data_IF_484976840062
#
_entry.id   IF_484976840062
#
_cell.length_a   1.000
_cell.length_b   1.000
_cell.length_c   1.000
_cell.angle_alpha   90.00
_cell.angle_beta   90.00
_cell.angle_gamma   90.00
#
_symmetry.space_group_name_H-M   'P 1'
#
loop_
_entity.id
_entity.type
_entity.pdbx_description
1 polymer ?
#
# COMPACT_ATOMS: atom_id res chain seq x y z
N UNK A 1 1.47 2.50 15.16
CA UNK A 1 2.71 2.20 15.49
C UNK A 1 3.10 1.17 15.52
N UNK A 2 2.50 0.69 16.98
CA UNK A 2 2.65 -0.86 17.45
C UNK A 2 2.78 -1.96 16.26
N UNK A 3 1.76 -1.86 15.57
CA UNK A 3 1.28 -3.00 14.87
C UNK A 3 2.29 -3.16 13.73
N UNK A 4 2.93 -1.69 12.97
CA UNK A 4 4.04 -1.88 11.93
C UNK A 4 5.27 -2.42 12.76
N UNK A 5 5.63 -2.12 14.25
CA UNK A 5 6.67 -3.02 14.77
C UNK A 5 6.75 -4.27 14.60
N UNK A 6 5.86 -5.04 14.88
CA UNK A 6 5.22 -6.36 15.06
C UNK A 6 5.41 -6.87 13.63
N UNK A 7 4.63 -6.33 12.55
CA UNK A 7 5.03 -6.55 11.45
C UNK A 7 6.34 -6.32 10.99
N UNK A 8 6.74 -5.35 11.34
CA UNK A 8 8.60 -5.45 10.97
C UNK A 8 9.81 -6.57 11.04
N UNK A 9 9.11 -7.01 12.50
CA UNK A 9 10.25 -8.59 12.73
C UNK A 9 9.54 -9.10 11.32
N UNK A 10 8.91 -9.83 11.34
CA UNK A 10 8.66 -10.59 10.40
C UNK A 10 8.88 -10.16 8.88
N UNK A 11 8.94 -8.89 8.60
CA UNK A 11 9.30 -7.92 7.13
C UNK A 11 11.18 -8.68 7.27
N UNK A 12 11.76 -8.37 8.02
CA UNK A 12 13.23 -8.30 8.79
C UNK A 12 13.60 -9.90 8.44
N UNK A 13 12.96 -10.58 8.24
CA UNK A 13 13.34 -12.23 8.09
C UNK A 13 13.16 -12.21 6.49
N UNK A 14 12.62 -11.41 5.77
CA UNK A 14 12.56 -11.77 4.20
C UNK A 14 13.93 -11.26 4.11
N UNK A 15 14.68 -12.19 2.64
CA UNK A 15 15.80 -12.12 2.30
C UNK A 15 15.40 -11.11 1.22
N UNK A 16 16.80 -10.34 0.54
CA UNK A 16 16.52 -9.20 -0.51
C UNK A 16 16.42 -8.15 0.32
N UNK A 17 16.60 -7.96 1.38
CA UNK A 17 16.93 -6.22 1.81
C UNK A 17 18.09 -5.84 1.97
N UNK A 18 18.68 -4.28 1.83
CA UNK A 18 19.89 -3.94 2.43
C UNK A 18 19.85 -3.82 3.74
N UNK A 19 21.14 -3.61 4.27
CA UNK A 19 21.78 -3.38 5.31
C UNK A 19 21.12 -1.89 5.92
N UNK A 20 20.98 -0.83 4.68
CA UNK A 20 20.35 0.50 4.76
C UNK A 20 19.05 0.45 5.33
N UNK A 21 18.31 -1.07 4.89
CA UNK A 21 16.69 -1.20 4.86
C UNK A 21 16.73 -1.77 6.17
N UNK A 22 17.65 -2.61 6.92
CA UNK A 22 17.20 -3.51 7.67
C UNK A 22 17.91 -2.31 8.94
N UNK A 23 18.71 -1.60 8.71
CA UNK A 23 18.91 -0.59 10.01
C UNK A 23 17.70 0.31 9.91
N UNK A 24 17.16 0.73 8.91
CA UNK A 24 16.02 1.81 8.77
C UNK A 24 15.02 1.30 10.02
N UNK A 25 14.52 -0.39 9.14
CA UNK A 25 13.64 -0.96 10.03
C UNK A 25 13.94 -1.41 11.71
N UNK A 26 14.68 -1.81 11.82
CA UNK A 26 15.42 -1.57 13.43
C UNK A 26 15.21 -0.28 13.89
N UNK A 27 15.84 0.91 13.21
CA UNK A 27 15.11 1.82 14.22
C UNK A 27 13.75 2.31 14.43
N UNK A 28 12.91 1.97 13.13
CA UNK A 28 11.71 2.22 13.56
C UNK A 28 10.76 1.35 14.16
N UNK A 29 11.47 -0.11 14.56
CA UNK A 29 10.90 -1.34 15.69
C UNK A 29 11.74 -0.53 16.66
N UNK A 30 12.46 -0.04 17.16
CA UNK A 30 12.78 -0.02 18.23
C UNK A 30 12.41 1.58 18.86
N UNK A 31 11.89 2.36 17.87
CA UNK A 31 11.02 3.68 18.20
C UNK A 31 12.18 4.91 17.89
N UNK A 32 12.92 4.86 17.47
CA UNK A 32 14.56 5.69 17.91
C UNK A 32 14.73 6.12 16.40
N UNK A 33 13.38 6.63 15.87
CA UNK A 33 13.18 7.92 14.58
C UNK A 33 12.82 9.33 14.83
N UNK A 34 13.73 9.46 16.40
CA UNK A 34 12.89 10.62 16.97
C UNK A 34 13.72 12.31 16.15
N UNK A 35 14.40 12.01 15.41
CA UNK A 35 14.93 13.45 14.64
C UNK A 35 16.03 12.17 13.34
N UNK A 36 15.11 12.73 12.21
CA UNK A 36 15.55 12.12 10.62
C UNK A 36 17.41 12.56 10.60
N UNK A 37 18.03 13.54 10.99
CA UNK A 37 19.20 13.76 10.96
C UNK A 37 19.90 12.84 12.01
N UNK A 38 19.64 11.99 13.04
CA UNK A 38 20.60 11.17 13.47
C UNK A 38 20.09 9.42 13.02
N UNK A 39 18.83 9.46 11.54
CA UNK A 39 18.89 8.37 11.14
C UNK A 39 19.57 8.42 9.81
N UNK A 40 19.62 9.59 9.30
CA UNK A 40 20.86 9.55 8.04
C UNK A 40 22.18 9.60 8.36
N UNK A 41 22.70 9.96 9.49
CA UNK A 41 23.60 9.78 10.09
C UNK A 41 24.38 8.08 10.44
N UNK A 42 23.45 7.29 11.13
CA UNK A 42 23.62 6.15 11.46
C UNK A 42 23.34 4.68 10.38
N UNK A 43 22.33 5.54 9.25
CA UNK A 43 22.78 4.93 7.79
C UNK A 43 23.50 5.04 6.70
N UNK A 44 24.52 6.20 7.11
CA UNK A 44 25.50 6.24 6.34
C UNK A 44 24.89 7.03 4.65
N UNK A 45 24.05 7.59 4.70
CA UNK A 45 22.94 8.19 3.65
C UNK A 45 23.11 9.90 3.81
N UNK A 46 23.03 10.61 2.95
CA UNK A 46 23.03 11.72 2.52
C UNK A 46 21.94 12.40 2.60
N UNK A 47 20.67 11.42 1.91
CA UNK A 47 19.44 11.97 2.09
C UNK A 47 18.29 10.90 2.20
N UNK A 48 17.16 11.32 3.16
CA UNK A 48 15.82 9.84 3.13
C UNK A 48 15.64 9.83 1.86
N UNK A 49 15.74 10.55 0.85
CA UNK A 49 14.97 10.20 -0.19
C UNK A 49 15.41 9.29 -1.22
N UNK A 50 17.28 8.93 -0.46
CA UNK A 50 17.98 7.92 -1.12
C UNK A 50 16.93 6.26 -0.95
N UNK A 51 16.28 6.60 0.05
CA UNK A 51 15.13 5.32 0.63
C UNK A 51 14.44 5.18 0.14
N UNK A 52 13.87 6.23 -1.09
CA UNK A 52 12.34 5.96 -1.61
C UNK A 52 12.32 4.45 -2.13
N UNK A 53 13.32 4.19 -3.19
CA UNK A 53 12.87 2.73 -3.91
C UNK A 53 12.66 1.80 -2.93
N UNK A 54 14.08 1.52 -2.46
CA UNK A 54 14.09 -0.19 -1.23
C UNK A 54 12.77 0.09 -0.42
N UNK A 55 12.37 1.39 0.13
CA UNK A 55 10.99 1.47 1.29
C UNK A 55 9.88 1.55 0.10
N UNK A 56 9.97 1.56 -0.75
CA UNK A 56 8.59 1.15 -1.64
C UNK A 56 8.29 -0.44 -1.61
N UNK A 57 9.98 -0.97 -1.81
CA UNK A 57 9.69 -2.46 -2.01
C UNK A 57 9.04 -2.83 -0.09
N UNK A 58 9.35 -2.45 0.17
CA UNK A 58 8.94 -2.53 2.10
C UNK A 58 7.49 -2.39 2.33
N UNK A 59 7.10 -1.25 1.73
CA UNK A 59 5.93 -1.32 1.82
C UNK A 59 4.69 -2.28 0.83
N UNK A 60 5.38 -2.23 -0.43
CA UNK A 60 4.80 -3.73 -1.21
C UNK A 60 4.59 -4.84 -0.50
N UNK A 61 5.98 -5.06 0.26
CA UNK A 61 5.89 -6.30 1.01
C UNK A 61 5.07 -6.31 2.59
N UNK A 62 4.85 -4.97 3.20
CA UNK A 62 4.29 -5.16 4.03
C UNK A 62 2.43 -5.07 4.06
N UNK A 63 2.19 -4.18 2.70
CA UNK A 63 0.83 -4.21 2.09
C UNK A 63 0.43 -6.22 1.84
N UNK A 64 0.95 -6.58 1.91
CA UNK A 64 1.19 -8.13 1.04
C UNK A 64 1.37 -8.65 2.02
N UNK A 65 1.50 -8.72 3.07
CA UNK A 65 1.76 -9.40 4.70
C UNK A 65 0.57 -9.28 5.26
N UNK A 66 -0.26 -8.29 5.67
CA UNK A 66 -1.52 -7.46 5.49
C UNK A 66 -2.88 -8.29 4.76
N UNK A 67 -2.55 -8.73 3.52
CA UNK A 67 -3.49 -9.12 2.88
C UNK A 67 -3.65 -10.59 3.34
N UNK A 68 -2.16 -11.16 3.14
CA UNK A 68 -2.19 -12.45 3.64
C UNK A 68 -3.43 -12.48 5.15
N UNK A 69 -3.36 -11.78 5.96
CA UNK A 69 -4.24 -11.77 7.09
C UNK A 69 -5.75 -11.33 6.99
N UNK A 70 -5.90 -10.68 5.96
CA UNK A 70 -7.47 -10.04 5.86
C UNK A 70 -7.17 -9.22 4.55
N UNK A 71 -8.21 -7.93 4.65
CA UNK A 71 -7.89 -6.58 3.95
C UNK A 71 -6.97 -5.60 4.64
N UNK A 72 -6.14 -4.60 3.87
CA UNK A 72 -5.79 -3.06 5.03
C UNK A 72 -6.60 -2.72 5.35
N UNK A 73 -6.58 -2.94 7.14
CA UNK A 73 -7.11 -2.13 7.77
C UNK A 73 -6.99 -0.29 7.96
N UNK A 74 -7.28 0.13 8.41
CA UNK A 74 -7.12 1.94 8.57
C UNK A 74 -6.05 1.79 9.16
N UNK A 75 -5.60 0.90 10.28
CA UNK A 75 -4.49 1.32 11.00
C UNK A 75 -3.14 0.83 10.00
N UNK A 76 -3.33 -0.19 9.47
CA UNK A 76 -2.56 -0.50 8.37
C UNK A 76 -1.91 0.53 7.23
N UNK A 77 -3.13 1.07 6.85
CA UNK A 77 -3.13 1.95 5.80
C UNK A 77 -2.25 3.59 6.33
N UNK A 78 -2.96 3.60 7.74
CA UNK A 78 -2.03 4.75 8.50
C UNK A 78 -0.48 4.59 8.87
N UNK A 79 -0.16 3.04 8.94
CA UNK A 79 1.04 2.81 8.26
C UNK A 79 1.73 3.16 7.36
N UNK A 80 1.33 2.85 6.64
CA UNK A 80 1.70 2.86 4.99
C UNK A 80 1.77 4.63 4.69
N UNK A 81 1.03 4.98 5.02
CA UNK A 81 1.08 6.80 5.04
C UNK A 81 2.01 7.23 5.58
N UNK A 82 2.39 6.69 7.35
CA UNK A 82 3.30 6.94 7.78
C UNK A 82 4.74 6.85 6.76
N UNK A 83 4.85 5.56 6.46
CA UNK A 83 6.26 5.18 5.65
C UNK A 83 6.58 6.11 4.45
N UNK A 84 5.73 6.34 3.89
CA UNK A 84 5.59 6.86 2.66
C UNK A 84 6.34 8.65 3.03
N UNK A 85 5.48 9.36 3.66
CA UNK A 85 5.69 10.51 4.40
C UNK A 85 7.38 10.61 4.66
N UNK A 86 7.62 9.53 5.57
CA UNK A 86 8.93 9.24 6.19
C UNK A 86 10.24 9.70 5.22
N UNK A 87 9.80 8.77 4.39
CA UNK A 87 10.80 8.56 3.11
C UNK A 87 10.28 9.12 1.79
N UNK A 88 9.71 10.37 2.19
CA UNK A 88 9.30 11.35 0.77
C UNK A 88 9.46 10.82 0.09
N UNK A 89 8.31 9.52 -0.42
CA UNK A 89 7.20 8.59 -1.33
C UNK A 89 6.39 9.52 -1.76
N UNK A 90 6.22 9.98 -3.04
CA UNK A 90 5.27 11.19 -3.67
C UNK A 90 4.31 9.78 -4.52
N UNK A 91 3.24 10.90 -5.17
CA UNK A 91 2.25 10.18 -5.96
C UNK A 91 2.94 9.59 -7.27
N UNK A 92 2.75 8.21 -7.70
CA UNK A 92 3.59 7.81 -9.39
C UNK A 92 4.88 7.19 -8.54
N UNK A 93 5.35 7.85 -7.62
CA UNK A 93 6.91 6.64 -7.28
C UNK A 93 6.79 5.01 -7.16
N UNK A 94 5.84 4.67 -7.10
CA UNK A 94 5.66 3.26 -7.34
C UNK A 94 5.44 2.96 -8.74
N UNK A 95 5.21 3.16 -9.22
CA UNK A 95 5.19 3.51 -11.01
C UNK A 95 6.30 3.38 -11.26
N UNK A 96 7.13 4.94 -10.89
CA UNK A 96 8.91 5.23 -11.42
C UNK A 96 9.62 3.92 -10.93
N UNK A 97 9.46 3.36 -10.05
CA UNK A 97 9.89 2.22 -9.31
C UNK A 97 10.12 1.24 -10.23
N UNK A 98 9.11 1.10 -10.81
CA UNK A 98 8.64 -0.41 -11.95
C UNK A 98 7.39 -1.52 -11.21
N UNK A 99 7.11 -0.76 -10.04
CA UNK A 99 6.03 -1.68 -9.15
C UNK A 99 4.53 -1.53 -9.77
N UNK A 100 3.88 -0.70 -10.56
CA UNK A 100 3.24 -1.25 -11.04
C UNK A 100 2.30 -2.57 -11.06
N UNK A 101 2.96 -3.27 -11.31
CA UNK A 101 2.55 -4.85 -11.31
C UNK A 101 2.05 -5.37 -10.06
N UNK A 102 2.85 -5.14 -8.64
CA UNK A 102 2.48 -5.38 -7.45
C UNK A 102 1.36 -4.61 -7.06
N UNK A 103 1.46 -3.49 -6.95
CA UNK A 103 0.51 -2.37 -6.66
C UNK A 103 -0.90 -2.75 -7.24
N UNK A 104 -1.33 -3.09 -8.64
CA UNK A 104 -2.62 -3.73 -9.52
C UNK A 104 -2.66 -4.71 -8.46
N UNK A 105 -1.70 -5.76 -7.90
CA UNK A 105 -2.25 -6.79 -7.60
C UNK A 105 -2.73 -7.26 -6.24
N UNK A 106 -1.95 -6.13 -5.61
CA UNK A 106 -2.63 -5.75 -4.18
C UNK A 106 -3.66 -5.34 -4.40
N UNK A 107 -4.06 -4.14 -5.04
CA UNK A 107 -5.57 -3.57 -5.15
C UNK A 107 -6.62 -4.55 -5.70
N UNK A 108 -6.18 -5.07 -6.82
CA UNK A 108 -7.12 -6.63 -6.76
C UNK A 108 -7.77 -7.30 -6.18
N UNK A 109 -6.96 -8.03 -4.97
CA UNK A 109 -6.93 -8.44 -3.90
C UNK A 109 -7.93 -7.69 -3.00
N UNK A 110 -7.62 -6.77 -2.61
CA UNK A 110 -8.12 -5.96 -1.83
C UNK A 110 -10.20 -5.48 -1.90
N UNK A 111 -10.20 -5.35 -3.58
CA UNK A 111 -11.24 -5.05 -3.68
C UNK A 111 -11.83 -6.32 -4.24
N UNK A 112 -11.52 -7.44 -4.28
CA UNK A 112 -11.81 -8.56 -4.46
C UNK A 112 -12.90 -9.23 -2.95
N UNK A 113 -12.00 -8.97 -2.24
CA UNK A 113 -12.93 -8.79 -0.88
C UNK A 113 -13.66 -8.14 -0.50
N UNK A 114 -13.76 -6.66 -1.08
CA UNK A 114 -14.78 -5.67 -0.80
C UNK A 114 -15.94 -6.02 -1.79
N UNK A 115 -15.85 -6.51 -2.69
CA UNK A 115 -17.28 -7.12 -3.53
C UNK A 115 -17.49 -8.09 -3.54
N UNK A 116 -17.01 -8.76 -2.86
CA UNK A 116 -17.40 -10.11 -2.13
C UNK A 116 -18.65 -10.27 -2.08
N UNK A 117 -19.48 -9.90 -1.18
CA UNK A 117 -21.23 -9.70 -0.96
C UNK A 117 -21.83 -9.23 -2.15
N UNK A 118 -21.33 -8.50 -3.51
CA UNK A 118 -21.51 -8.06 -4.57
C UNK A 118 -22.89 -6.74 -4.07
N UNK A 119 -22.07 -5.81 -2.83
CA UNK A 119 -22.20 -4.68 -2.84
C UNK A 119 -21.35 -3.88 -1.74
N UNK A 120 -21.40 -2.71 -2.57
CA UNK A 120 -20.23 -1.92 -1.81
C UNK A 120 -20.77 -0.67 -0.65
N UNK A 121 -20.53 -0.73 0.37
CA UNK A 121 -21.52 0.26 1.25
C UNK A 121 -20.76 1.64 1.54
N UNK A 122 -20.77 2.62 2.51
CA UNK A 122 -20.11 3.50 1.96
C UNK A 122 -18.90 3.54 2.81
N UNK A 123 -18.80 2.94 3.52
CA UNK A 123 -17.36 2.83 3.91
C UNK A 123 -16.44 2.19 3.21
N UNK A 124 -17.02 0.95 2.55
CA UNK A 124 -15.60 0.78 1.58
C UNK A 124 -15.57 1.51 -0.21
N UNK A 125 -17.00 2.46 -0.02
CA UNK A 125 -16.43 3.63 -1.19
C UNK A 125 -15.35 4.33 -0.64
N UNK A 126 -15.44 4.88 0.42
CA UNK A 126 -14.45 5.87 0.94
C UNK A 126 -13.02 5.05 1.48
N UNK A 127 -13.33 3.86 1.28
CA UNK A 127 -11.63 3.21 1.87
C UNK A 127 -11.50 2.96 0.23
N UNK A 128 -12.09 2.96 -1.00
CA UNK A 128 -11.67 2.79 -2.60
C UNK A 128 -10.36 4.29 -2.32
N UNK A 129 -11.16 5.54 -2.21
CA UNK A 129 -10.38 6.72 -2.50
C UNK A 129 -9.33 6.80 -1.18
N UNK A 130 -9.36 5.86 -0.27
CA UNK A 130 -7.75 6.08 0.16
C UNK A 130 -6.89 4.80 0.03
N UNK A 131 -7.37 4.17 -0.54
CA UNK A 131 -6.75 2.94 -1.48
C UNK A 131 -5.68 3.49 -2.60
N UNK A 132 -7.19 4.49 -3.34
CA UNK A 132 -6.14 5.28 -4.48
C UNK A 132 -5.06 6.19 -4.19
N UNK A 133 -5.31 6.75 -3.06
CA UNK A 133 -4.15 8.08 -2.56
C UNK A 133 -2.97 7.11 -1.79
N UNK A 134 -3.20 5.87 -1.12
CA UNK A 134 -2.30 5.17 -0.76
C UNK A 134 -1.23 4.48 -1.35
N UNK A 135 -1.90 4.14 -3.01
CA UNK A 135 -0.61 3.63 -4.01
C UNK A 135 -0.15 4.50 -5.27
N UNK A 136 -0.76 6.02 -4.77
CA UNK A 136 -0.75 7.10 -5.87
C UNK A 136 -1.21 7.12 -6.82
N UNK A 137 -2.15 6.89 -7.41
CA UNK A 137 -2.65 6.17 -8.84
C UNK A 137 -3.59 7.30 -8.85
N UNK A 138 -3.47 7.86 -9.99
CA UNK A 138 -4.63 8.84 -11.22
C UNK A 138 -5.78 8.20 -11.06
N UNK A 139 -6.76 8.82 -11.07
CA UNK A 139 -8.38 7.92 -11.07
C UNK A 139 -8.74 7.09 -11.71
N UNK A 140 -7.91 7.39 -13.58
CA UNK A 140 -8.02 6.76 -14.63
C UNK A 140 -7.46 5.46 -14.21
N UNK A 141 -6.59 5.01 -13.93
CA UNK A 141 -5.98 4.16 -13.45
C UNK A 141 -6.22 2.74 -12.26
N UNK A 142 -7.03 3.74 -11.76
CA UNK A 142 -7.97 3.27 -10.16
C UNK A 142 -9.28 2.67 -10.98
N UNK A 143 -9.95 3.39 -11.79
CA UNK A 143 -10.67 2.92 -12.43
C UNK A 143 -10.55 1.98 -13.35
N UNK A 144 -10.26 1.68 -14.45
CA UNK A 144 -9.42 0.78 -15.10
C UNK A 144 -9.42 -0.34 -13.72
N UNK A 145 -9.12 -0.86 -12.59
CA UNK A 145 -8.85 -1.92 -12.01
C UNK A 145 -10.17 -1.79 -11.43
N UNK A 146 -10.60 -0.82 -10.38
CA UNK A 146 -11.97 -0.79 -10.27
C UNK A 146 -13.03 -1.69 -11.17
N UNK A 147 -12.85 -1.35 -12.33
CA UNK A 147 -13.85 -1.81 -13.17
C UNK A 147 -13.70 -3.16 -14.18
N UNK A 148 -12.12 -3.72 -13.72
CA UNK A 148 -11.97 -4.89 -14.25
C UNK A 148 -12.88 -5.80 -12.67
N UNK A 149 -13.05 -5.64 -11.52
CA UNK A 149 -13.73 -6.47 -10.55
C UNK A 149 -15.19 -6.61 -10.13
N UNK A 150 -15.72 -4.87 -10.33
CA UNK A 150 -16.79 -4.65 -11.37
C UNK A 150 -17.72 -5.68 -12.13
N UNK A 151 -16.85 -5.29 -13.26
CA UNK A 151 -17.66 -6.46 -14.23
C UNK A 151 -17.37 -7.86 -13.89
N UNK A 152 -16.70 -8.44 -13.14
CA UNK A 152 -16.71 -9.85 -12.53
C UNK A 152 -17.69 -9.95 -11.87
N UNK A 153 -18.13 -9.08 -11.04
CA UNK A 153 -19.19 -8.88 -9.79
C UNK A 153 -20.46 -8.85 -10.74
N UNK A 154 -20.40 -7.71 -11.92
CA UNK A 154 -21.94 -8.10 -12.60
C UNK A 154 -22.13 -9.63 -13.39
N UNK A 155 -21.11 -10.58 -13.22
CA UNK A 155 -21.01 -11.61 -14.06
C UNK A 155 -20.95 -12.96 -13.14
N UNK A 156 -21.38 -12.26 -12.06
CA UNK A 156 -22.14 -13.26 -11.00
C UNK A 156 -23.65 -12.74 -10.32
N UNK A 157 -24.01 -11.74 -10.98
CA UNK A 157 -25.65 -11.63 -10.82
C UNK A 157 -25.79 -9.90 -9.99
N UNK A 158 -24.67 -9.26 -9.22
CA UNK A 158 -24.98 -8.19 -8.92
C UNK A 158 -25.72 -7.16 -9.61
N UNK A 159 -25.99 -6.16 -8.88
CA UNK A 159 -26.94 -5.18 -9.69
C UNK A 159 -25.50 -3.86 -9.95
N UNK A 160 -25.30 -3.37 -10.56
CA UNK A 160 -24.41 -1.58 -11.11
C UNK A 160 -24.69 -1.08 -10.01
N UNK A 161 -26.13 -0.51 -9.27
CA UNK A 161 -26.23 0.36 -8.52
C UNK A 161 -25.58 0.20 -7.17
N UNK A 162 -25.13 -1.07 -6.73
CA UNK A 162 -24.81 -1.32 -5.82
C UNK A 162 -23.00 -1.33 -5.89
N UNK A 163 -22.92 -1.29 -6.88
CA UNK A 163 -21.53 -1.42 -7.30
C UNK A 163 -20.41 0.08 -6.90
N UNK A 164 -20.62 1.33 -6.55
CA UNK A 164 -20.14 2.32 -6.49
C UNK A 164 -18.89 2.68 -7.83
N UNK A 165 -19.32 2.42 -8.79
CA UNK A 165 -18.68 2.06 -9.85
C UNK A 165 -19.12 2.97 -11.15
N UNK A 166 -18.80 3.54 -12.43
CA UNK A 166 -18.96 3.98 -13.56
C UNK A 166 -18.41 2.37 -14.53
N UNK A 167 -19.51 2.10 -14.96
CA UNK A 167 -18.39 0.97 -16.09
C UNK A 167 -18.32 1.85 -17.80
N UNK A 168 -17.39 2.35 -18.24
CA UNK A 168 -17.03 3.10 -19.16
C UNK A 168 -16.71 2.10 -20.47
N UNK A 169 -18.17 2.05 -21.33
CA UNK A 169 -18.05 0.88 -22.64
C UNK A 169 -16.46 1.22 -23.32
N UNK A 170 -15.20 0.54 -23.03
CA UNK A 170 -14.38 0.84 -24.33
C UNK A 170 -14.33 -0.03 -25.32
#
# INVERSE_FOLDING_TARGET
>A
MEELKQSISLLMQKKGYSENVLSLLTLIKEGRIAEKNTVLEKLGIRRITDMKSPMIIVILDYAELCLDDDILTELEMKCILWLKAFCGIEDGDFYKCGEQRRVKEILKKQLKKMYQDDVIDKKEALMKVDLQELFGLSYDEFLDIVNEIAKESLNRGAKIENLDTVILKK
#
